data_IF_714901360137
#
_entry.id   IF_714901360137
#
_cell.length_a   1.000
_cell.length_b   1.000
_cell.length_c   1.000
_cell.angle_alpha   90.00
_cell.angle_beta   90.00
_cell.angle_gamma   90.00
#
_symmetry.space_group_name_H-M   'P 1'
#
loop_
_entity.id
_entity.type
_entity.pdbx_description
1 polymer ?
#
# COMPACT_ATOMS: atom_id res chain seq x y z
N UNK A 1 0.29 0.60 45.41
CA UNK A 1 0.33 -0.37 44.23
C UNK A 1 -0.65 -1.77 43.69
N UNK A 2 -0.85 -1.97 42.61
CA UNK A 2 -1.40 -3.41 42.49
C UNK A 2 -0.93 -4.33 42.40
N UNK A 3 -1.32 -5.29 43.55
CA UNK A 3 -0.80 -6.85 43.48
C UNK A 3 -0.15 -7.14 42.98
N UNK A 4 -1.01 -7.14 41.29
CA UNK A 4 -0.14 -7.37 40.31
C UNK A 4 1.31 -7.66 40.02
N UNK A 5 1.70 -5.85 39.99
CA UNK A 5 3.03 -5.52 40.20
C UNK A 5 3.69 -5.75 40.84
N UNK A 6 3.48 -5.75 42.12
CA UNK A 6 4.41 -6.49 43.20
C UNK A 6 4.74 -7.92 43.19
N UNK A 7 3.22 -8.98 42.69
CA UNK A 7 3.94 -10.36 41.77
C UNK A 7 5.12 -10.21 40.86
N UNK A 8 4.89 -9.58 39.83
CA UNK A 8 5.89 -8.96 38.99
C UNK A 8 6.96 -8.85 39.26
N UNK A 9 7.21 -7.67 40.44
CA UNK A 9 8.80 -7.36 40.84
C UNK A 9 9.73 -8.41 41.83
N UNK A 10 9.25 -9.71 42.70
CA UNK A 10 9.05 -10.51 42.69
C UNK A 10 9.31 -11.59 42.58
N UNK A 11 8.57 -12.32 41.29
CA UNK A 11 8.50 -13.04 41.00
C UNK A 11 9.60 -13.03 39.30
N UNK A 12 10.02 -12.32 39.09
CA UNK A 12 10.93 -12.03 38.02
C UNK A 12 10.11 -12.27 36.14
N UNK A 13 9.23 -11.79 36.88
CA UNK A 13 8.06 -12.16 35.52
C UNK A 13 8.46 -11.46 34.43
N UNK A 14 8.17 -12.13 33.04
CA UNK A 14 8.65 -11.97 31.55
C UNK A 14 7.17 -11.31 31.23
N UNK A 15 5.97 -11.24 32.09
CA UNK A 15 5.01 -10.76 31.22
C UNK A 15 4.06 -10.03 32.26
N UNK A 16 3.80 -8.78 32.29
CA UNK A 16 2.38 -7.92 32.77
C UNK A 16 1.01 -7.55 32.30
N UNK A 17 0.29 -7.73 32.90
CA UNK A 17 -0.90 -7.54 32.55
C UNK A 17 -1.64 -6.47 33.46
N UNK A 18 -1.62 -5.24 32.92
CA UNK A 18 -2.37 -3.97 33.56
C UNK A 18 -4.12 -3.92 33.15
N UNK A 19 -3.97 -4.17 32.17
CA UNK A 19 -5.87 -4.40 30.97
C UNK A 19 -6.92 -4.15 32.73
N UNK A 20 -7.54 -2.91 32.13
CA UNK A 20 -8.53 -2.40 32.91
C UNK A 20 -8.41 -2.37 34.00
N UNK A 21 -7.35 -1.26 34.45
CA UNK A 21 -7.09 -1.04 35.84
C UNK A 21 -7.24 0.73 36.43
N UNK A 22 -7.98 0.95 35.14
CA UNK A 22 -8.48 2.37 35.17
C UNK A 22 -7.16 3.16 35.92
N UNK A 23 -5.84 2.74 35.18
CA UNK A 23 -4.78 3.51 35.18
C UNK A 23 -4.82 5.24 34.52
N UNK A 24 -4.60 6.04 35.38
CA UNK A 24 -4.18 7.38 34.46
C UNK A 24 -2.85 7.04 33.65
N UNK A 25 -1.76 6.61 34.37
CA UNK A 25 -0.68 6.58 34.22
C UNK A 25 0.21 5.74 34.59
N UNK A 26 1.09 4.66 33.84
CA UNK A 26 1.96 3.86 34.14
C UNK A 26 2.53 3.76 35.93
N UNK A 27 2.61 2.70 36.89
CA UNK A 27 3.51 3.01 37.45
C UNK A 27 4.90 2.62 37.40
N UNK A 28 5.36 4.00 38.17
CA UNK A 28 7.28 3.93 38.07
C UNK A 28 8.21 2.68 38.02
N UNK A 29 7.72 1.76 39.22
CA UNK A 29 7.99 0.97 39.57
C UNK A 29 8.18 -0.28 38.17
N UNK A 30 6.79 -0.45 37.08
CA UNK A 30 7.44 -0.47 36.16
C UNK A 30 8.33 -0.79 35.06
N UNK A 31 9.01 0.08 35.47
CA UNK A 31 10.11 0.17 34.58
C UNK A 31 11.13 -0.63 35.34
N UNK A 32 11.25 -0.94 36.55
CA UNK A 32 12.56 -1.86 37.41
C UNK A 32 12.29 -3.34 37.07
N UNK A 33 10.97 -3.57 36.14
CA UNK A 33 11.17 -5.34 36.25
C UNK A 33 11.84 -5.56 34.81
N UNK A 34 13.25 -5.88 34.66
CA UNK A 34 14.33 -6.09 34.00
C UNK A 34 14.31 -7.27 32.72
N UNK A 35 13.34 -7.93 33.28
CA UNK A 35 13.25 -9.49 32.50
C UNK A 35 11.51 -8.92 31.26
N UNK A 36 10.98 -7.71 31.39
CA UNK A 36 9.95 -7.86 31.48
C UNK A 36 9.49 -7.77 29.76
N UNK A 37 9.03 -8.91 29.24
CA UNK A 37 9.41 -8.89 27.39
C UNK A 37 7.80 -8.61 26.69
N UNK A 38 6.69 -8.33 27.62
CA UNK A 38 5.05 -7.98 27.34
C UNK A 38 4.67 -7.92 28.68
N UNK A 39 4.09 -6.10 27.85
CA UNK A 39 3.33 -5.13 28.74
C UNK A 39 2.27 -5.16 28.33
N UNK A 40 0.56 -5.21 28.70
CA UNK A 40 -0.46 -5.22 28.75
C UNK A 40 -0.91 -3.90 29.43
N UNK A 41 -1.21 -2.89 28.52
CA UNK A 41 -1.82 -1.58 29.38
C UNK A 41 -3.26 -0.91 29.00
N UNK A 42 -3.75 -1.96 27.88
CA UNK A 42 -4.73 -1.59 26.99
C UNK A 42 -6.19 -0.91 28.13
N UNK A 43 -6.97 -0.47 27.55
CA UNK A 43 -8.21 -0.14 28.60
C UNK A 43 -7.81 0.38 29.87
N UNK A 44 -7.47 1.26 29.80
CA UNK A 44 -7.44 2.37 30.80
C UNK A 44 -7.30 3.88 30.40
N UNK A 45 -6.78 4.58 31.40
CA UNK A 45 -6.89 6.30 30.82
C UNK A 45 -5.61 7.08 30.63
N UNK A 46 -4.41 6.53 30.24
CA UNK A 46 -3.43 6.48 30.42
C UNK A 46 -2.87 7.54 29.08
N UNK A 47 -2.43 8.80 29.52
CA UNK A 47 -2.24 10.19 28.66
C UNK A 47 -0.89 10.14 28.25
N UNK A 48 0.42 9.41 28.90
CA UNK A 48 1.52 9.21 28.38
C UNK A 48 2.54 8.36 29.09
N UNK A 49 3.70 8.22 28.76
CA UNK A 49 4.16 6.99 29.36
C UNK A 49 5.54 7.51 30.18
N UNK A 50 5.75 7.48 31.48
CA UNK A 50 7.56 7.98 32.16
C UNK A 50 8.43 7.47 31.35
N UNK A 51 9.37 8.50 30.93
CA UNK A 51 10.66 8.62 30.79
C UNK A 51 11.96 7.39 30.92
N UNK A 52 11.19 6.40 32.21
CA UNK A 52 11.90 5.20 32.83
C UNK A 52 11.32 4.23 32.22
N UNK A 53 10.76 4.34 31.37
CA UNK A 53 9.92 3.29 30.77
C UNK A 53 11.69 2.70 29.36
N UNK A 54 11.99 3.22 29.28
CA UNK A 54 13.46 2.96 28.26
C UNK A 54 14.00 2.26 28.86
N UNK A 55 14.21 2.30 30.07
CA UNK A 55 14.84 0.81 30.99
C UNK A 55 14.46 -0.65 30.69
N UNK A 56 13.04 -0.59 29.57
CA UNK A 56 12.58 -2.36 29.49
C UNK A 56 13.27 -2.99 28.03
N UNK A 57 14.82 -3.09 28.13
CA UNK A 57 15.55 -3.21 27.01
C UNK A 57 15.21 -4.64 26.26
N UNK A 58 14.23 -5.23 27.24
CA UNK A 58 13.79 -6.81 26.64
C UNK A 58 12.71 -6.97 26.05
N UNK A 59 11.81 -5.68 26.45
CA UNK A 59 10.08 -5.39 26.40
C UNK A 59 9.56 -6.04 24.67
N UNK A 60 9.39 -6.45 24.47
CA UNK A 60 9.12 -7.45 22.54
C UNK A 60 7.34 -7.01 22.21
N UNK A 61 6.51 -6.97 23.15
CA UNK A 61 5.22 -6.35 23.15
C UNK A 61 4.83 -5.72 23.80
N UNK A 62 4.09 -4.57 23.49
CA UNK A 62 3.30 -3.46 24.26
C UNK A 62 2.23 -3.06 23.59
N UNK A 63 0.85 -3.48 24.31
CA UNK A 63 -0.37 -2.60 24.65
C UNK A 63 -0.87 -1.55 25.06
N UNK A 64 -1.10 -0.56 24.22
CA UNK A 64 -1.73 0.60 24.85
C UNK A 64 -3.23 0.93 24.40
N UNK A 65 -3.45 0.06 23.33
CA UNK A 65 -4.96 0.53 22.71
C UNK A 65 -5.98 0.60 23.85
N UNK A 66 -7.30 1.55 23.31
CA UNK A 66 -8.05 2.20 24.26
C UNK A 66 -7.20 2.65 25.43
N UNK A 67 -6.80 4.02 25.15
CA UNK A 67 -5.86 4.73 26.16
C UNK A 67 -6.47 6.24 25.98
N UNK A 68 -5.97 7.24 26.47
CA UNK A 68 -5.84 8.12 26.27
C UNK A 68 -4.67 9.68 25.86
N UNK A 69 -4.15 8.70 24.53
CA UNK A 69 -2.91 9.73 23.98
C UNK A 69 -3.23 10.11 23.43
N UNK A 70 -2.73 11.69 23.07
CA UNK A 70 -2.42 12.51 22.14
C UNK A 70 -1.54 12.39 21.31
N UNK A 71 -0.69 11.45 21.55
CA UNK A 71 0.51 11.32 20.50
C UNK A 71 1.24 10.20 20.88
N UNK A 72 2.25 9.65 20.00
CA UNK A 72 3.09 8.77 20.11
C UNK A 72 4.19 9.19 21.04
N UNK A 73 4.38 8.39 22.55
CA UNK A 73 5.47 8.93 23.23
C UNK A 73 6.62 8.67 22.75
N UNK A 74 7.18 9.72 22.99
CA UNK A 74 8.80 9.75 22.72
C UNK A 74 9.81 8.84 22.90
N UNK A 75 9.31 7.99 24.28
CA UNK A 75 10.00 6.97 24.57
C UNK A 75 9.69 5.89 24.11
N UNK A 76 8.82 5.35 23.52
CA UNK A 76 8.62 4.62 22.43
C UNK A 76 10.19 4.01 21.70
N UNK A 77 11.03 4.66 20.90
CA UNK A 77 11.74 4.92 20.42
C UNK A 77 13.12 4.56 20.91
N UNK A 78 13.24 4.23 22.26
CA UNK A 78 13.95 3.77 22.88
C UNK A 78 13.88 2.12 23.26
N UNK A 79 12.62 1.46 22.79
CA UNK A 79 12.55 0.11 22.92
C UNK A 79 12.87 -0.82 22.12
N UNK A 80 14.19 -0.57 21.92
CA UNK A 80 14.65 -0.86 20.18
C UNK A 80 14.29 -2.98 20.20
N UNK A 81 14.17 -3.73 21.11
CA UNK A 81 13.55 -4.32 21.21
C UNK A 81 12.15 -5.38 21.13
N UNK A 82 11.73 -3.84 20.58
CA UNK A 82 9.72 -4.22 20.41
C UNK A 82 9.89 -4.54 18.85
N UNK A 83 8.38 -5.56 19.57
CA UNK A 83 8.39 -6.45 18.22
C UNK A 83 6.81 -6.20 17.86
N UNK A 84 6.01 -5.76 18.78
CA UNK A 84 4.19 -5.54 18.58
C UNK A 84 3.81 -4.38 19.43
N UNK A 85 3.79 -3.25 18.48
CA UNK A 85 2.91 -2.02 19.15
C UNK A 85 1.79 -1.81 18.64
N UNK A 86 0.71 -1.99 20.05
CA UNK A 86 -0.51 -1.74 19.43
C UNK A 86 -1.16 -0.11 20.72
N UNK A 87 -1.44 0.61 19.53
CA UNK A 87 -1.65 1.86 19.49
C UNK A 87 -3.49 2.43 19.42
N UNK A 88 -4.06 1.43 18.92
CA UNK A 88 -5.79 1.57 19.09
C UNK A 88 -6.15 2.31 19.79
N UNK A 89 -7.49 3.03 18.95
CA UNK A 89 -8.45 3.42 20.05
C UNK A 89 -7.82 4.34 20.92
N UNK A 90 -7.30 5.57 20.91
CA UNK A 90 -6.23 6.26 21.27
C UNK A 90 -6.91 7.77 20.39
N UNK A 91 -6.20 8.76 20.57
CA UNK A 91 -6.67 9.96 20.07
C UNK A 91 -5.46 10.82 19.33
N UNK A 92 -4.39 9.86 19.04
CA UNK A 92 -2.99 10.17 18.42
C UNK A 92 -3.05 11.19 17.04
N UNK A 93 -2.52 11.92 17.31
CA UNK A 93 -2.88 13.00 15.67
C UNK A 93 -1.63 13.30 15.46
N UNK A 94 -0.48 12.95 15.49
CA UNK A 94 1.17 12.84 14.83
C UNK A 94 1.84 10.95 15.29
N UNK A 95 2.44 11.02 14.50
CA UNK A 95 3.60 10.13 14.74
C UNK A 95 5.42 10.56 14.73
N UNK A 96 5.63 10.63 15.77
CA UNK A 96 6.43 11.84 15.94
C UNK A 96 7.97 10.37 14.76
N UNK A 97 8.40 11.47 13.74
CA UNK A 97 9.93 10.61 13.30
C UNK A 97 10.99 10.02 14.16
N UNK A 98 11.57 10.59 15.28
CA UNK A 98 12.29 9.68 16.18
C UNK A 98 11.85 8.55 16.96
N UNK A 99 10.62 8.26 16.90
CA UNK A 99 9.77 7.33 17.43
C UNK A 99 9.87 5.79 15.95
N UNK A 100 10.35 6.11 14.78
CA UNK A 100 10.37 5.32 13.79
C UNK A 100 11.65 4.81 13.78
N UNK A 101 12.52 6.14 13.59
CA UNK A 101 14.27 5.57 13.87
C UNK A 101 14.30 4.17 15.09
N UNK A 102 13.96 4.39 15.95
CA UNK A 102 14.57 3.55 17.07
C UNK A 102 13.52 2.55 17.74
N UNK A 103 12.78 2.49 16.65
CA UNK A 103 11.20 0.90 16.19
C UNK A 103 12.23 0.18 15.31
N UNK A 104 13.44 -0.32 15.12
CA UNK A 104 13.93 -0.89 13.84
C UNK A 104 13.40 -2.65 13.81
N UNK A 105 13.20 -2.97 14.79
CA UNK A 105 12.84 -4.45 14.90
C UNK A 105 11.21 -4.39 15.16
N UNK A 106 10.34 -3.58 14.73
CA UNK A 106 9.36 -3.20 15.01
C UNK A 106 8.31 -4.48 13.44
N UNK A 107 7.61 -5.35 13.81
CA UNK A 107 6.64 -6.70 12.96
C UNK A 107 5.18 -6.01 13.13
N UNK A 108 4.51 -5.47 13.90
CA UNK A 108 3.35 -5.65 14.13
C UNK A 108 3.29 -3.80 14.74
N UNK A 109 2.73 -3.07 13.80
CA UNK A 109 2.22 -1.64 13.81
C UNK A 109 0.49 -1.42 14.16
N UNK A 110 0.07 -1.45 15.05
CA UNK A 110 -1.54 -1.06 15.16
C UNK A 110 -2.25 0.44 15.64
N UNK A 111 -2.13 1.17 15.04
CA UNK A 111 -2.42 2.41 15.03
C UNK A 111 -4.04 2.94 14.77
N UNK A 112 -4.91 1.70 14.70
CA UNK A 112 -6.35 2.26 14.26
C UNK A 112 -7.07 3.00 15.15
N UNK A 113 -8.16 3.53 15.19
CA UNK A 113 -8.98 4.54 15.52
C UNK A 113 -8.29 5.65 16.37
N UNK A 114 -7.46 6.40 15.19
CA UNK A 114 -7.02 7.67 16.08
C UNK A 114 -6.93 8.65 14.91
N UNK A 115 -6.79 9.83 15.41
CA UNK A 115 -6.92 11.31 14.42
C UNK A 115 -5.29 11.68 13.68
N UNK A 116 -4.73 10.34 13.04
CA UNK A 116 -3.39 10.74 12.38
C UNK A 116 -3.79 11.21 10.66
N UNK A 117 -3.28 12.57 10.54
CA UNK A 117 -3.27 12.90 9.07
C UNK A 117 -2.05 12.55 8.24
N UNK A 118 -1.32 12.29 8.62
CA UNK A 118 0.56 11.88 8.52
C UNK A 118 1.12 10.81 8.72
N UNK A 119 1.69 9.85 7.95
CA UNK A 119 2.78 9.09 8.51
C UNK A 119 3.92 9.77 8.45
N UNK A 120 5.03 9.73 9.00
CA UNK A 120 6.31 10.72 8.52
C UNK A 120 7.21 9.83 7.84
N UNK A 121 8.12 10.35 6.75
CA UNK A 121 9.20 9.36 5.95
C UNK A 121 9.76 8.46 6.91
N UNK A 122 9.98 8.41 8.19
CA UNK A 122 11.38 7.37 8.80
C UNK A 122 10.61 6.24 8.83
N UNK A 123 9.19 6.07 8.69
CA UNK A 123 8.59 4.54 8.44
C UNK A 123 9.36 3.75 7.71
N UNK A 124 9.52 3.87 6.46
CA UNK A 124 10.92 2.80 5.97
C UNK A 124 12.12 2.66 7.01
N UNK A 125 12.13 3.26 8.28
CA UNK A 125 13.08 2.57 9.25
C UNK A 125 12.41 1.31 10.08
N UNK A 126 11.05 0.95 9.71
CA UNK A 126 10.72 -0.12 9.94
C UNK A 126 11.10 -1.53 9.18
N UNK A 127 12.23 -1.42 8.85
CA UNK A 127 12.60 -2.45 7.78
C UNK A 127 11.88 -3.50 8.10
N UNK A 128 11.70 -4.64 9.27
CA UNK A 128 10.62 -5.75 9.65
C UNK A 128 9.59 -5.75 9.86
N UNK A 129 9.24 -4.60 9.64
CA UNK A 129 7.68 -4.51 9.78
C UNK A 129 6.92 -4.92 9.12
N UNK A 130 6.07 -6.18 8.98
CA UNK A 130 5.05 -6.84 8.19
C UNK A 130 3.24 -6.44 8.20
N UNK A 131 3.03 -5.85 9.23
CA UNK A 131 1.73 -5.98 9.08
C UNK A 131 1.78 -4.32 9.83
N UNK A 132 1.21 -3.54 9.37
CA UNK A 132 0.73 -1.65 9.32
C UNK A 132 -0.51 -1.78 9.31
N UNK A 133 -1.21 -1.19 10.16
CA UNK A 133 -3.03 -1.01 10.04
C UNK A 133 -2.96 0.35 10.72
N UNK A 134 -3.78 1.22 10.69
CA UNK A 134 -3.98 2.88 10.52
C UNK A 134 -5.59 3.06 9.46
N UNK A 135 -5.89 1.60 10.08
CA UNK A 135 -7.88 1.75 9.99
C UNK A 135 -8.45 2.78 10.57
N UNK A 136 -9.35 3.53 10.15
CA UNK A 136 -10.11 4.43 10.85
C UNK A 136 -9.63 5.48 11.52
N UNK A 137 -8.68 6.36 10.32
CA UNK A 137 -7.87 7.78 10.62
C UNK A 137 -8.09 8.80 9.76
N UNK A 138 -7.49 9.74 10.04
CA UNK A 138 -7.68 11.09 9.01
C UNK A 138 -6.57 11.07 7.99
N UNK A 139 -5.74 9.54 7.35
CA UNK A 139 -4.71 10.18 6.41
C UNK A 139 -5.08 11.00 5.24
N UNK A 140 -4.05 11.59 4.84
CA UNK A 140 -4.50 12.61 2.96
C UNK A 140 -3.33 11.61 2.22
N UNK A 141 -2.35 11.29 2.54
CA UNK A 141 -1.65 10.79 1.80
C UNK A 141 -0.77 9.67 2.42
N UNK A 142 -0.47 8.85 1.92
CA UNK A 142 0.65 7.57 1.87
C UNK A 142 2.36 7.97 1.65
N UNK A 143 2.91 7.98 2.68
CA UNK A 143 4.52 8.78 2.08
C UNK A 143 4.98 7.73 1.33
N UNK A 144 6.03 7.60 -0.04
CA UNK A 144 6.29 7.20 -0.56
C UNK A 144 7.67 6.45 -0.58
N UNK A 145 8.15 6.55 0.97
CA UNK A 145 8.77 5.95 2.10
C UNK A 145 8.24 4.39 1.69
N UNK A 146 7.35 4.09 2.48
CA UNK A 146 6.51 3.03 2.75
C UNK A 146 7.03 1.61 1.44
N UNK A 147 7.51 1.92 0.56
CA UNK A 147 7.54 1.43 -0.28
C UNK A 147 9.09 0.12 -0.01
N UNK A 148 9.82 0.78 0.63
CA UNK A 148 10.95 0.33 1.46
C UNK A 148 10.68 -0.73 2.24
N UNK A 149 9.49 -0.92 2.68
CA UNK A 149 9.26 -1.96 3.64
C UNK A 149 9.42 -3.27 3.20
N UNK A 150 9.96 -3.76 2.83
CA UNK A 150 9.77 -4.86 2.04
C UNK A 150 9.65 -6.41 2.59
N UNK A 151 9.57 -6.27 3.44
CA UNK A 151 9.02 -7.34 4.40
C UNK A 151 7.13 -7.08 4.61
N UNK A 152 6.85 -6.49 4.34
CA UNK A 152 5.21 -5.80 4.29
C UNK A 152 4.44 -6.61 3.82
N UNK A 153 3.60 -7.76 4.74
CA UNK A 153 2.64 -8.58 3.91
C UNK A 153 1.51 -8.47 4.11
N UNK A 154 0.82 -7.08 4.98
CA UNK A 154 -0.83 -6.91 4.93
C UNK A 154 -0.43 -5.23 5.77
N UNK A 155 -1.11 -4.47 4.92
CA UNK A 155 -1.75 -2.96 5.11
C UNK A 155 -2.74 -2.52 4.96
N UNK A 156 -3.74 -2.50 6.53
CA UNK A 156 -4.66 -1.60 6.19
C UNK A 156 -4.83 -0.43 6.31
N UNK A 157 -5.28 0.72 5.38
CA UNK A 157 -5.37 2.10 5.60
C UNK A 157 -7.13 2.33 5.11
N UNK A 158 -7.46 0.95 5.46
CA UNK A 158 -9.10 1.69 5.41
C UNK A 158 -9.94 2.67 6.49
N UNK A 159 -11.17 3.20 5.63
CA UNK A 159 -11.51 4.57 6.72
C UNK A 159 -10.54 5.76 6.76
N UNK A 160 -9.95 6.28 5.61
CA UNK A 160 -9.27 7.13 5.68
C UNK A 160 -9.70 8.51 4.59
N UNK A 161 -8.94 9.43 4.55
CA UNK A 161 -9.26 10.64 3.52
C UNK A 161 -8.31 10.23 2.59
N UNK A 162 -7.66 9.46 1.55
CA UNK A 162 -6.42 9.12 1.07
C UNK A 162 -7.41 9.46 -0.54
N UNK A 163 -6.73 10.25 -1.48
CA UNK A 163 -7.31 10.87 -2.36
C UNK A 163 -6.47 10.01 -4.02
N UNK A 164 -4.89 9.52 -3.78
CA UNK A 164 -4.15 8.43 -4.38
C UNK A 164 -3.20 7.57 -3.46
N UNK A 165 -3.11 6.43 -3.89
CA UNK A 165 -1.80 6.14 -3.72
C UNK A 165 -0.79 6.06 -4.70
N UNK A 166 1.03 6.02 -4.41
CA UNK A 166 2.31 6.12 -4.61
C UNK A 166 2.90 4.86 -4.92
N UNK A 167 2.94 4.37 -6.53
CA UNK A 167 3.22 3.68 -6.82
C UNK A 167 4.06 3.13 -6.26
N UNK A 168 5.35 3.61 -5.78
CA UNK A 168 6.54 2.82 -4.78
C UNK A 168 5.48 1.72 -3.79
N UNK A 169 4.57 1.96 -3.15
CA UNK A 169 3.77 0.82 -2.41
C UNK A 169 3.77 -0.45 -3.22
N UNK A 170 4.46 -0.55 -4.89
CA UNK A 170 4.25 -1.68 -5.18
C UNK A 170 5.60 -2.43 -5.54
N UNK A 171 6.18 -1.42 -4.77
CA UNK A 171 8.03 -2.27 -4.28
C UNK A 171 7.82 -3.34 -2.81
N UNK A 172 6.67 -3.14 -2.11
CA UNK A 172 5.83 -4.08 -1.27
C UNK A 172 6.12 -5.62 -2.20
N UNK A 173 6.99 -6.31 -2.57
CA UNK A 173 6.79 -7.39 -3.17
C UNK A 173 6.17 -8.76 -2.47
N UNK A 174 6.32 -8.45 -1.13
CA UNK A 174 5.66 -9.36 -0.21
C UNK A 174 4.34 -9.44 0.47
N UNK A 175 3.92 -8.16 0.05
CA UNK A 175 2.53 -7.97 0.18
C UNK A 175 1.19 -8.77 -0.47
N UNK A 176 0.83 -9.39 0.30
CA UNK A 176 -0.20 -10.40 0.07
C UNK A 176 -2.32 -9.76 0.34
N UNK A 177 -2.00 -8.80 1.19
CA UNK A 177 -3.09 -7.84 1.72
C UNK A 177 -3.63 -6.65 1.62
N UNK A 178 -3.43 -6.13 0.87
CA UNK A 178 -3.91 -4.35 0.73
C UNK A 178 -5.61 -3.91 1.08
N UNK A 179 -5.88 -3.53 1.94
CA UNK A 179 -7.49 -3.28 2.54
C UNK A 179 -7.22 -1.31 2.17
N UNK A 180 -7.96 -1.16 1.23
CA UNK A 180 -8.10 0.73 0.92
C UNK A 180 -9.48 1.04 0.51
N UNK A 181 -10.31 0.30 1.70
CA UNK A 181 -11.80 0.67 1.26
C UNK A 181 -12.19 1.76 2.12
N UNK A 182 -13.34 2.59 1.27
CA UNK A 182 -14.16 3.78 2.61
C UNK A 182 -12.69 5.05 2.44
N UNK A 183 -12.38 5.01 1.05
CA UNK A 183 -11.34 6.55 0.77
C UNK A 183 -11.78 7.33 -0.25
N UNK A 184 -10.98 8.19 -0.65
CA UNK A 184 -11.50 9.19 -1.74
C UNK A 184 -10.61 8.63 -3.09
N UNK A 185 -10.11 7.42 -3.17
CA UNK A 185 -9.18 7.17 -4.55
C UNK A 185 -10.15 7.52 -5.80
N UNK A 186 -9.65 7.89 -6.27
CA UNK A 186 -10.11 7.99 -8.14
C UNK A 186 -9.48 6.83 -9.19
N UNK A 187 -8.40 6.37 -8.93
CA UNK A 187 -7.65 5.66 -9.57
C UNK A 187 -6.07 4.50 -8.72
N UNK A 188 -6.11 3.80 -9.04
CA UNK A 188 -5.22 2.96 -9.10
C UNK A 188 -3.86 3.22 -9.23
N UNK A 189 -2.52 3.47 -8.60
CA UNK A 189 -1.46 3.50 -9.71
C UNK A 189 -1.46 2.57 -10.94
N UNK A 190 -0.87 2.94 -12.02
CA UNK A 190 -0.17 1.80 -13.03
C UNK A 190 1.13 0.58 -12.28
N UNK A 191 1.16 0.04 -12.47
CA UNK A 191 2.30 -1.00 -12.30
C UNK A 191 1.97 -1.51 -11.20
N UNK A 192 0.54 -2.18 -10.79
CA UNK A 192 0.44 -2.80 -9.79
C UNK A 192 0.22 -4.54 -10.13
N UNK A 193 0.31 -4.90 -10.95
CA UNK A 193 0.93 -5.81 -11.46
C UNK A 193 2.42 -6.71 -11.28
N UNK A 194 2.88 -5.86 -10.51
CA UNK A 194 4.03 -6.45 -9.78
C UNK A 194 3.79 -6.43 -8.54
N UNK A 195 2.97 -6.73 -7.72
CA UNK A 195 2.55 -7.43 -6.58
C UNK A 195 2.11 -9.08 -6.82
N UNK A 196 3.01 -9.52 -6.90
CA UNK A 196 2.76 -10.62 -7.40
C UNK A 196 2.56 -12.07 -6.33
N UNK A 197 2.68 -11.26 -5.18
CA UNK A 197 1.91 -12.07 -3.80
C UNK A 197 0.64 -11.78 -3.64
N UNK A 198 -0.26 -10.39 -4.12
CA UNK A 198 -1.45 -10.20 -3.20
C UNK A 198 -2.49 -10.90 -3.65
N UNK A 199 -3.19 -11.46 -2.78
CA UNK A 199 -4.07 -12.32 -2.80
C UNK A 199 -5.65 -11.61 -2.11
N UNK A 200 -5.58 -10.60 -1.46
CA UNK A 200 -6.71 -10.05 -0.79
C UNK A 200 -6.77 -8.43 -1.23
N UNK A 201 -7.33 -8.05 -2.08
CA UNK A 201 -7.39 -6.31 -2.28
C UNK A 201 -8.77 -5.65 -2.08
N UNK A 202 -9.16 -4.97 -1.03
CA UNK A 202 -10.10 -4.34 -1.13
C UNK A 202 -10.15 -2.70 -1.22
N UNK A 203 -11.01 -2.12 -2.37
CA UNK A 203 -11.32 -1.05 -3.05
C UNK A 203 -11.96 -0.66 -2.76
N UNK A 204 -13.18 -1.05 -1.70
CA UNK A 204 -15.15 -1.20 -1.67
C UNK A 204 -15.10 0.73 -1.51
N UNK A 205 -16.48 1.05 -1.77
CA UNK A 205 -16.34 2.51 -1.14
C UNK A 205 -15.83 3.44 -1.67
N UNK A 206 -14.38 3.73 -2.58
CA UNK A 206 -14.13 4.70 -3.06
C UNK A 206 -14.71 5.54 -4.29
N UNK A 207 -13.72 5.94 -5.06
CA UNK A 207 -13.92 6.47 -6.64
C UNK A 207 -13.96 6.09 -8.05
N UNK A 208 -13.28 4.45 -7.62
CA UNK A 208 -12.35 4.61 -9.28
C UNK A 208 -13.54 4.32 -10.07
N UNK A 209 -13.14 4.37 -11.10
CA UNK A 209 -14.39 4.63 -12.64
C UNK A 209 -13.22 3.00 -13.72
N UNK A 210 -12.16 2.52 -13.07
CA UNK A 210 -11.63 1.57 -13.98
C UNK A 210 -10.30 0.82 -13.09
N UNK A 211 -9.78 -0.14 -13.68
CA UNK A 211 -8.89 -0.91 -12.79
C UNK A 211 -7.64 0.07 -13.53
N UNK A 212 -6.19 -0.70 -13.00
CA UNK A 212 -5.21 -0.25 -14.12
C UNK A 212 -5.23 -1.43 -14.96
N UNK A 213 -4.00 -1.09 -15.81
CA UNK A 213 -4.04 -1.88 -17.33
C UNK A 213 -3.29 -3.54 -16.18
N UNK A 214 -2.79 -3.81 -16.10
CA UNK A 214 -1.97 -5.26 -15.52
C UNK A 214 -3.00 -5.23 -14.68
N UNK A 215 -4.02 -4.92 -13.92
CA UNK A 215 -4.88 -5.61 -13.24
C UNK A 215 -5.08 -7.20 -12.96
N UNK A 216 -5.10 -7.63 -14.56
CA UNK A 216 -5.60 -9.55 -14.58
C UNK A 216 -4.24 -10.07 -14.22
N UNK A 217 -3.10 -9.53 -13.70
CA UNK A 217 -1.75 -10.46 -13.72
C UNK A 217 -1.74 -10.39 -12.13
N UNK A 218 -2.44 -9.82 -11.63
CA UNK A 218 -2.83 -10.41 -9.99
C UNK A 218 -3.28 -11.36 -9.62
N UNK A 219 -3.12 -12.28 -8.52
CA UNK A 219 -2.94 -13.72 -8.08
C UNK A 219 -4.38 -13.51 -7.83
N UNK A 220 -5.23 -12.83 -7.06
CA UNK A 220 -6.20 -12.48 -6.65
C UNK A 220 -7.54 -13.64 -5.79
N UNK A 221 -6.97 -14.05 -4.25
CA UNK A 221 -8.52 -14.70 -4.10
C UNK A 221 -9.32 -13.72 -3.96
N UNK A 222 -9.36 -12.90 -3.14
CA UNK A 222 -10.50 -11.79 -3.47
C UNK A 222 -10.73 -10.16 -3.30
N UNK A 223 -11.71 -10.47 -3.61
CA UNK A 223 -11.11 -8.28 -4.52
C UNK A 223 -12.91 -8.09 -3.69
N UNK A 224 -13.33 -6.61 -3.28
CA UNK A 224 -13.99 -6.23 -2.55
C UNK A 224 -13.48 -4.85 -3.59
N UNK A 225 -14.92 -4.97 -4.46
CA UNK A 225 -14.73 -3.22 -4.95
C UNK A 225 -15.85 -2.28 -4.90
N UNK A 226 -16.83 -3.04 -4.55
CA UNK A 226 -18.21 -2.63 -4.52
C UNK A 226 -18.18 -0.35 -3.84
N UNK A 227 -19.43 0.17 -4.47
CA UNK A 227 -19.07 1.32 -4.11
C UNK A 227 -18.44 2.41 -4.42
N UNK A 228 -17.86 1.52 -5.74
CA UNK A 228 -16.94 2.81 -6.81
C UNK A 228 -17.96 3.50 -7.65
N UNK A 229 -17.06 4.21 -8.91
CA UNK A 229 -17.52 4.88 -9.73
C UNK A 229 -17.56 3.95 -10.92
N UNK A 230 -16.97 2.56 -11.24
CA UNK A 230 -16.94 2.08 -12.37
C UNK A 230 -18.04 2.50 -13.81
N UNK A 231 -17.51 2.48 -14.72
CA UNK A 231 -17.37 2.61 -15.95
C UNK A 231 -18.73 1.57 -16.56
N UNK A 232 -19.39 1.77 -17.11
CA UNK A 232 -20.66 0.42 -17.67
C UNK A 232 -20.34 0.73 -18.87
N UNK A 233 -20.65 -0.87 -19.15
CA UNK A 233 -20.06 -1.46 -20.34
C UNK A 233 -21.63 -0.73 -21.33
N UNK A 234 -21.10 0.22 -21.94
CA UNK A 234 -22.21 0.64 -22.95
C UNK A 234 -21.20 0.88 -24.10
N UNK A 235 -21.99 0.40 -25.63
CA UNK A 235 -21.10 0.45 -26.80
C UNK A 235 -20.88 1.53 -27.13
N UNK A 236 -19.46 2.05 -27.18
CA UNK A 236 -19.70 3.80 -28.12
C UNK A 236 -19.47 3.62 -29.10
N UNK A 237 -19.69 4.02 -30.65
CA UNK A 237 -19.14 4.13 -31.73
C UNK A 237 -18.15 5.46 -31.48
N UNK A 238 -16.66 4.77 -32.38
CA UNK A 238 -16.05 5.82 -32.61
C UNK A 238 -15.83 6.39 -34.32
N UNK A 239 -16.29 7.69 -34.13
CA UNK A 239 -15.76 7.85 -35.52
C UNK A 239 -14.69 8.49 -36.10
N UNK A 240 -13.75 7.61 -36.40
CA UNK A 240 -12.31 7.46 -37.11
C UNK A 240 -11.27 9.31 -37.43
N UNK A 241 -10.70 9.90 -37.23
CA UNK A 241 -9.76 10.92 -38.34
C UNK A 241 -8.79 10.10 -38.59
N UNK A 242 -7.99 9.93 -39.44
CA UNK A 242 -6.61 9.43 -39.44
C UNK A 242 -6.17 10.09 -38.68
N UNK A 243 -5.14 9.47 -37.71
CA UNK A 243 -3.84 9.72 -36.98
C UNK A 243 -2.67 9.39 -37.51
N UNK A 244 -2.18 10.61 -37.70
CA UNK A 244 -0.90 11.02 -38.35
C UNK A 244 0.47 10.94 -36.75
N UNK A 245 1.00 9.48 -36.72
CA UNK A 245 1.86 9.77 -35.98
C UNK A 245 3.01 10.63 -36.02
N UNK A 246 3.54 11.15 -35.03
CA UNK A 246 5.15 11.91 -34.80
C UNK A 246 6.06 11.30 -35.42
N UNK A 247 7.26 11.81 -35.92
CA UNK A 247 8.08 11.30 -36.36
C UNK A 247 8.84 10.77 -35.10
N UNK A 248 8.72 10.87 -34.01
CA UNK A 248 9.56 10.89 -32.51
C UNK A 248 8.61 9.20 -32.11
N UNK A 249 7.66 9.06 -32.37
CA UNK A 249 7.02 8.12 -31.79
C UNK A 249 7.25 6.57 -33.10
N UNK A 250 7.06 7.33 -34.56
CA UNK A 250 7.44 6.33 -35.44
C UNK A 250 8.80 5.68 -35.35
N UNK A 251 9.88 6.36 -34.83
CA UNK A 251 11.16 5.97 -34.32
C UNK A 251 11.27 4.89 -33.06
N UNK A 252 10.60 5.30 -32.23
CA UNK A 252 10.70 4.60 -31.32
C UNK A 252 9.70 3.48 -31.21
N UNK A 253 8.60 3.27 -31.93
CA UNK A 253 7.83 2.15 -32.37
C UNK A 253 9.12 1.12 -32.92
N UNK A 254 9.71 1.27 -33.75
CA UNK A 254 10.46 0.51 -34.82
C UNK A 254 12.05 0.74 -33.32
N UNK A 255 12.64 1.23 -33.16
CA UNK A 255 13.50 1.02 -32.03
C UNK A 255 13.36 -0.15 -30.87
N UNK A 256 12.07 0.62 -30.26
CA UNK A 256 11.53 -0.87 -29.01
C UNK A 256 11.29 -1.60 -29.84
N UNK A 257 10.81 -2.09 -31.26
CA UNK A 257 10.28 -3.49 -31.55
C UNK A 257 11.46 -4.04 -31.97
N UNK A 258 12.55 -3.48 -32.37
CA UNK A 258 13.88 -4.17 -32.77
C UNK A 258 14.76 -4.28 -31.54
N UNK A 259 14.88 -3.52 -30.64
CA UNK A 259 15.32 -3.75 -29.23
C UNK A 259 14.97 -5.40 -28.86
N UNK A 260 13.33 -5.58 -29.40
CA UNK A 260 12.94 -6.87 -28.77
C UNK A 260 13.63 -7.96 -29.27
N UNK A 261 14.31 -8.24 -30.17
CA UNK A 261 15.23 -9.05 -30.94
C UNK A 261 16.62 -9.41 -30.11
N UNK A 262 17.14 -10.19 -29.77
CA UNK A 262 18.39 -10.16 -29.04
C UNK A 262 19.60 -10.38 -29.52
N UNK A 263 19.34 -10.85 -31.16
CA UNK A 263 20.49 -10.51 -32.08
C UNK A 263 20.40 -9.26 -33.17
N UNK A 264 19.65 -8.34 -32.90
CA UNK A 264 19.46 -7.13 -33.28
C UNK A 264 20.38 -5.99 -32.52
N UNK A 265 21.20 -5.03 -34.00
CA UNK A 265 22.39 -3.87 -33.49
C UNK A 265 21.79 -3.38 -33.13
N UNK A 266 20.46 -2.94 -32.92
CA UNK A 266 19.59 -2.00 -32.03
C UNK A 266 19.68 -2.26 -30.29
N UNK A 267 19.82 -3.56 -30.29
CA UNK A 267 19.38 -4.67 -28.75
C UNK A 267 21.08 -3.95 -28.47
N UNK A 268 21.68 -4.38 -28.71
CA UNK A 268 23.49 -4.03 -28.96
C UNK A 268 24.07 -2.97 -28.29
N UNK A 269 23.46 -1.98 -29.06
CA UNK A 269 24.03 -0.61 -28.96
C UNK A 269 23.26 0.20 -28.22
N UNK A 270 21.72 0.16 -28.00
CA UNK A 270 20.77 0.42 -26.88
C UNK A 270 21.87 1.14 -25.54
N UNK A 271 22.19 0.22 -24.69
CA UNK A 271 22.65 0.43 -23.31
C UNK A 271 23.52 1.34 -23.63
N UNK A 272 24.57 1.55 -24.52
CA UNK A 272 25.66 2.81 -24.98
C UNK A 272 25.08 4.14 -24.93
N UNK A 273 23.60 4.26 -25.32
CA UNK A 273 22.50 5.72 -25.35
C UNK A 273 21.98 5.86 -23.85
N UNK A 274 22.30 6.19 -22.27
CA UNK A 274 21.52 6.16 -21.57
C UNK A 274 20.59 7.10 -21.88
N UNK A 275 20.60 8.10 -22.42
CA UNK A 275 18.89 9.01 -22.31
C UNK A 275 18.40 9.02 -23.03
N UNK A 276 18.46 7.79 -24.63
CA UNK A 276 17.94 7.10 -25.43
C UNK A 276 16.90 5.89 -24.61
N UNK A 277 17.90 5.32 -24.00
CA UNK A 277 17.17 4.38 -23.16
C UNK A 277 16.52 5.01 -21.96
N UNK A 278 16.88 5.53 -21.25
CA UNK A 278 15.55 6.57 -20.24
C UNK A 278 14.35 7.32 -20.93
N UNK A 279 14.73 7.75 -21.98
CA UNK A 279 13.27 7.99 -22.99
C UNK A 279 12.30 6.95 -23.06
N UNK A 280 12.97 5.81 -23.50
CA UNK A 280 12.15 4.33 -23.79
C UNK A 280 11.65 3.64 -23.01
N UNK A 281 12.42 3.69 -21.74
CA UNK A 281 11.83 3.02 -20.44
C UNK A 281 10.49 3.51 -20.68
N UNK A 282 9.75 4.58 -20.60
CA UNK A 282 8.60 4.69 -20.35
C UNK A 282 7.47 4.46 -21.38
N UNK A 283 7.75 3.43 -22.22
CA UNK A 283 6.92 2.83 -23.28
C UNK A 283 5.81 1.67 -22.55
N UNK A 284 4.75 1.80 -23.42
CA UNK A 284 3.95 0.88 -23.15
C UNK A 284 3.59 -0.11 -24.23
N UNK A 285 2.87 -1.72 -23.85
CA UNK A 285 2.46 -2.31 -25.24
C UNK A 285 1.05 -2.28 -25.52
N UNK A 286 0.81 -2.05 -26.99
CA UNK A 286 -0.77 -2.43 -26.75
C UNK A 286 -1.34 -3.51 -26.31
N UNK A 287 -2.72 -3.69 -25.80
CA UNK A 287 -3.10 -4.68 -25.40
C UNK A 287 -3.98 -5.48 -26.68
N UNK A 288 -4.06 -5.14 -27.87
CA UNK A 288 -4.44 -5.99 -29.07
C UNK A 288 -3.36 -7.07 -29.57
N UNK A 289 -2.31 -6.34 -29.77
CA UNK A 289 -1.43 -6.06 -31.10
C UNK A 289 -0.16 -6.71 -30.15
N UNK A 290 0.61 -6.27 -29.27
CA UNK A 290 1.39 -6.24 -28.05
C UNK A 290 2.50 -5.82 -28.55
N UNK A 291 2.42 -4.45 -29.78
CA UNK A 291 3.71 -3.95 -29.99
C UNK A 291 3.77 -2.51 -29.01
N UNK A 292 5.07 -2.64 -28.87
CA UNK A 292 5.11 -1.86 -28.44
C UNK A 292 5.39 -0.11 -29.12
N UNK A 293 4.70 0.91 -27.74
CA UNK A 293 4.92 2.18 -28.41
C UNK A 293 4.83 3.42 -27.30
N UNK A 294 5.44 4.82 -27.42
CA UNK A 294 6.33 5.77 -26.47
C UNK A 294 5.13 6.39 -26.04
N UNK A 295 4.54 7.28 -26.87
CA UNK A 295 3.81 8.71 -26.27
C UNK A 295 2.08 8.51 -27.12
N UNK A 296 1.55 7.83 -28.42
CA UNK A 296 0.48 7.95 -28.73
C UNK A 296 -0.04 6.80 -28.76
N UNK A 297 -1.00 6.72 -28.23
CA UNK A 297 -1.75 5.54 -27.96
C UNK A 297 -3.47 6.07 -27.46
N UNK A 298 -4.13 5.27 -27.86
CA UNK A 298 -5.74 5.13 -27.82
C UNK A 298 -6.22 4.45 -26.09
N UNK A 299 -6.94 5.05 -25.41
CA UNK A 299 -7.23 5.12 -23.90
C UNK A 299 -8.61 4.09 -24.27
N UNK A 300 -8.54 2.90 -23.62
CA UNK A 300 -9.62 1.95 -23.89
C UNK A 300 -9.96 1.30 -22.52
N UNK A 301 -11.42 0.56 -22.63
CA UNK A 301 -11.69 -0.18 -21.32
C UNK A 301 -12.25 -1.52 -22.10
N UNK A 302 -10.86 -2.45 -20.92
CA UNK A 302 -11.70 -4.01 -21.70
C UNK A 302 -12.43 -4.46 -20.18
N UNK A 303 -13.71 -4.82 -20.22
CA UNK A 303 -14.11 -5.43 -19.32
C UNK A 303 -13.83 -6.58 -19.34
N UNK A 304 -13.23 -6.87 -18.01
CA UNK A 304 -13.04 -8.92 -17.41
C UNK A 304 -13.79 -9.45 -16.87
N UNK A 305 -13.64 -10.33 -17.01
CA UNK A 305 -15.10 -11.64 -16.08
C UNK A 305 -13.75 -12.54 -15.32
N UNK A 306 -14.02 -12.11 -13.89
CA UNK A 306 -13.40 -12.03 -13.00
C UNK A 306 -13.14 -13.88 -12.63
N UNK A 307 -13.96 -14.74 -12.93
CA UNK A 307 -13.87 -15.98 -12.89
C UNK A 307 -13.26 -16.91 -13.99
N UNK A 308 -13.70 -16.18 -15.76
CA UNK A 308 -12.73 -17.00 -16.60
C UNK A 308 -11.43 -16.04 -17.11
N UNK A 309 -11.09 -14.73 -16.59
CA UNK A 309 -10.04 -14.27 -16.65
C UNK A 309 -8.79 -14.23 -16.07
N UNK A 310 -9.59 -14.08 -14.48
CA UNK A 310 -8.69 -14.19 -12.91
C UNK A 310 -8.93 -15.10 -12.25
N UNK A 311 -9.56 -16.71 -12.64
CA UNK A 311 -10.24 -17.56 -12.25
C UNK A 311 -10.80 -17.11 -10.42
N UNK A 312 -11.37 -16.28 -10.57
CA UNK A 312 -11.89 -16.02 -8.94
C UNK A 312 -13.13 -16.82 -9.28
N UNK A 313 -14.03 -16.82 -8.25
CA UNK A 313 -15.29 -17.35 -7.82
C UNK A 313 -16.25 -16.46 -8.41
N UNK A 314 -16.71 -15.24 -8.63
CA UNK A 314 -17.07 -14.40 -8.82
C UNK A 314 -17.42 -14.38 -10.98
N UNK A 315 -18.62 -14.66 -11.03
CA UNK A 315 -18.35 -14.51 -12.48
C UNK A 315 -18.75 -12.82 -12.92
N UNK A 316 -18.60 -11.64 -12.18
CA UNK A 316 -18.85 -10.64 -12.49
C UNK A 316 -17.72 -10.39 -13.29
N UNK A 317 -17.76 -8.74 -14.32
CA UNK A 317 -17.51 -8.02 -14.90
C UNK A 317 -16.90 -6.93 -14.39
N UNK A 318 -15.18 -6.43 -14.68
CA UNK A 318 -14.65 -5.20 -13.83
C UNK A 318 -14.38 -4.59 -15.34
N UNK A 319 -14.18 -3.72 -15.05
CA UNK A 319 -13.61 -2.42 -16.32
C UNK A 319 -12.48 -2.45 -16.08
N UNK A 320 -11.09 -2.50 -17.03
CA UNK A 320 -9.77 -2.75 -16.90
C UNK A 320 -9.13 -1.95 -17.66
N UNK A 321 -8.48 -0.76 -17.61
CA UNK A 321 -8.04 0.17 -18.60
C UNK A 321 -6.95 -0.84 -19.53
N UNK A 322 -7.13 -0.43 -20.79
CA UNK A 322 -6.55 -0.81 -22.04
C UNK A 322 -5.70 0.55 -22.66
N UNK A 323 -4.49 -0.22 -23.39
CA UNK A 323 -3.79 1.15 -23.70
C UNK A 323 -4.10 0.31 -25.46
N UNK A 324 -4.39 0.66 -26.34
CA UNK A 324 -4.45 0.17 -27.70
C UNK A 324 -3.11 1.12 -28.91
N UNK A 325 -2.45 0.99 -29.75
CA UNK A 325 -1.55 1.57 -29.98
C UNK A 325 -1.84 2.24 -31.74
N UNK A 326 -3.05 2.16 -32.00
CA UNK A 326 -3.84 2.63 -33.20
C UNK A 326 -5.30 2.19 -33.14
N UNK A 327 -5.89 2.95 -34.05
CA UNK A 327 -7.65 2.65 -34.00
C UNK A 327 -7.77 1.97 -34.96
N UNK A 328 -6.84 1.65 -35.44
CA UNK A 328 -6.85 0.50 -36.24
C UNK A 328 -6.60 -1.00 -35.20
N UNK A 329 -5.90 -1.12 -34.21
CA UNK A 329 -6.21 -1.72 -32.92
C UNK A 329 -7.40 -2.14 -32.30
N UNK A 330 -7.96 -0.86 -31.99
CA UNK A 330 -9.57 -0.66 -31.48
C UNK A 330 -10.29 -1.63 -32.72
N UNK A 331 -10.69 -1.17 -34.19
CA UNK A 331 -11.32 -1.76 -34.82
C UNK A 331 -11.21 -2.70 -35.20
N UNK A 332 -9.77 -3.96 -35.59
CA UNK A 332 -9.96 -5.65 -35.47
C UNK A 332 -10.12 -6.06 -34.00
N UNK A 333 -10.09 -5.29 -32.37
CA UNK A 333 -10.21 -5.97 -31.97
C UNK A 333 -12.26 -6.27 -31.42
N UNK A 334 -12.38 -6.08 -32.90
CA UNK A 334 -14.02 -6.28 -32.17
C UNK A 334 -14.99 -5.29 -31.09
N UNK A 335 -15.81 -5.51 -30.62
CA UNK A 335 -16.53 -5.72 -29.47
C UNK A 335 -15.49 -5.55 -28.02
N UNK A 336 -14.80 -5.58 -27.94
CA UNK A 336 -13.57 -6.36 -26.89
C UNK A 336 -12.90 -5.04 -26.13
N UNK A 337 -13.42 -4.17 -26.86
CA UNK A 337 -12.42 -2.74 -26.41
C UNK A 337 -13.29 -1.30 -26.45
N UNK A 338 -14.00 -0.79 -25.66
CA UNK A 338 -14.91 0.25 -24.90
C UNK A 338 -14.35 1.39 -24.86
N UNK A 339 -14.10 2.26 -25.96
CA UNK A 339 -13.45 3.66 -26.32
C UNK A 339 -14.09 4.31 -25.12
N UNK A 340 -13.38 5.35 -24.31
CA UNK A 340 -13.15 6.58 -23.73
C UNK A 340 -11.82 6.88 -24.81
N UNK A 341 -11.91 7.56 -25.47
CA UNK A 341 -10.99 8.57 -26.15
C UNK A 341 -10.73 9.87 -25.41
N UNK A 342 -10.01 9.51 -24.57
CA UNK A 342 -8.95 10.85 -23.78
C UNK A 342 -7.97 10.67 -23.88
N UNK A 343 -7.74 12.30 -24.62
CA UNK A 343 -6.03 12.25 -25.45
C UNK A 343 -5.38 13.30 -24.14
#
# INVERSE_FOLDING_TARGET
>A
MTESVLTALYGNATSLNLTCKKLKAVPTCVSTIANLSVLLLNNNSIGGLPAKLRALRHLAELNLGNNALNEVPAVLGHLESLKKLYLFSNQITAVPPDVMDGLRNLVVLNLNHNRIQRLPPEIKSLSRLRHLSVLDNKLEEVPVELGHLTELTEINLTCNNLSWLPPQLYQCKDLTKLHVARNKLTRLPEGIGSLAKLQVLDVAGNKLCMFPVEFHLLPLRKLYYEGNRFVRCEPMSSVQDVEVLTLKELAARFVLQEDRKQSSLVHMMLPHYPTLTALLDNCSCCAFCQKPFLGTWLECVHFINLKKDMKMKSSRTIPVRALLCSHKCFNMAGYSYYGVATR
#
